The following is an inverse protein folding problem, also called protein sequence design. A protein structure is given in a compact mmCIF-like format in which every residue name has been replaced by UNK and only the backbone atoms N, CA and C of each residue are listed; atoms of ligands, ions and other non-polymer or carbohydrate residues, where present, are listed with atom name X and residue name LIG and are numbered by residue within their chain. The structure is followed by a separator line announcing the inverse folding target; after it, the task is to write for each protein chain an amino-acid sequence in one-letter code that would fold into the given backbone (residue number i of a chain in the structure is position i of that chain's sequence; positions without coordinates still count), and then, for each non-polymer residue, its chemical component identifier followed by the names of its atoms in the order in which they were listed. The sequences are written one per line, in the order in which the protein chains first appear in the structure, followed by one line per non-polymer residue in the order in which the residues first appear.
data_IF_311858704709
#
_entry.id   IF_311858704709
#
_cell.length_a   1.000
_cell.length_b   1.000
_cell.length_c   1.000
_cell.angle_alpha   90.00
_cell.angle_beta   90.00
_cell.angle_gamma   90.00
#
_symmetry.space_group_name_H-M   'P 1'
#
loop_
_entity.id
_entity.type
_entity.pdbx_description
1 polymer ?
#
# COMPACT_ATOMS: atom_id res chain seq x y z
N UNK A 1 27.11 9.36 14.24
CA UNK A 1 25.48 9.71 14.66
C UNK A 1 24.25 9.90 13.71
N UNK A 2 25.22 10.01 12.10
CA UNK A 2 23.91 9.85 11.23
C UNK A 2 23.37 8.95 10.79
N UNK A 3 23.28 7.75 11.51
CA UNK A 3 23.08 6.22 11.16
C UNK A 3 21.27 5.78 11.32
N UNK A 4 21.15 6.55 12.90
CA UNK A 4 19.55 6.08 13.32
C UNK A 4 18.43 7.02 12.94
N UNK A 5 18.44 8.12 12.77
CA UNK A 5 17.56 9.02 11.61
C UNK A 5 16.72 8.34 10.11
N UNK A 6 18.03 7.79 9.30
CA UNK A 6 17.42 7.44 8.62
C UNK A 6 17.15 5.92 8.31
N UNK A 7 17.18 4.77 9.59
CA UNK A 7 16.59 3.42 9.90
C UNK A 7 15.32 3.81 10.32
N UNK A 8 14.56 5.29 11.16
CA UNK A 8 12.93 5.47 11.69
C UNK A 8 12.19 5.73 10.17
N UNK A 9 12.50 6.22 9.59
CA UNK A 9 11.64 6.68 8.21
C UNK A 9 11.46 5.39 6.91
N UNK A 10 12.54 4.54 7.25
CA UNK A 10 12.01 3.29 6.27
C UNK A 10 10.73 2.47 7.04
N UNK A 11 11.49 2.27 8.52
CA UNK A 11 10.43 1.53 8.75
C UNK A 11 9.08 2.09 8.59
N UNK A 12 9.01 3.57 9.29
CA UNK A 12 7.09 3.90 8.91
C UNK A 12 7.06 3.82 7.69
N UNK A 13 7.63 3.97 6.59
CA UNK A 13 7.16 3.55 5.17
C UNK A 13 6.62 2.35 4.95
N UNK A 14 7.39 1.25 5.74
CA UNK A 14 7.21 -0.53 5.52
C UNK A 14 5.80 -0.75 6.58
N UNK A 15 5.44 0.00 7.80
CA UNK A 15 3.93 -0.32 8.26
C UNK A 15 3.14 0.41 7.75
N UNK A 16 3.02 1.18 6.62
CA UNK A 16 2.27 2.23 6.36
C UNK A 16 1.71 1.20 4.87
N UNK A 17 2.79 0.49 4.29
CA UNK A 17 2.65 -0.32 3.43
C UNK A 17 2.17 -2.02 3.70
N UNK A 18 2.13 -2.26 4.58
CA UNK A 18 1.91 -3.45 5.67
C UNK A 18 0.32 -2.87 5.67
N UNK A 19 0.13 -1.79 6.54
CA UNK A 19 -1.48 -1.28 6.85
C UNK A 19 -2.42 -1.40 5.38
N UNK A 20 -2.08 -0.84 4.11
CA UNK A 20 -3.04 -0.69 3.28
C UNK A 20 -3.19 -1.74 2.60
N UNK A 21 -2.02 -3.16 2.33
CA UNK A 21 -1.95 -4.17 2.21
C UNK A 21 -2.99 -4.86 3.30
N UNK A 22 -3.56 -5.01 4.31
CA UNK A 22 -4.46 -5.45 5.30
C UNK A 22 -5.41 -5.12 5.34
N UNK A 23 -6.09 -3.72 4.91
CA UNK A 23 -7.04 -3.49 4.47
C UNK A 23 -8.04 -3.69 3.38
N UNK A 24 -7.02 -3.67 2.25
CA UNK A 24 -6.86 -4.93 1.22
C UNK A 24 -7.74 -6.23 1.14
N UNK A 25 -6.67 -6.50 1.92
CA UNK A 25 -7.33 -8.42 2.36
C UNK A 25 -8.63 -8.32 2.87
N UNK A 26 -9.00 -7.09 4.08
CA UNK A 26 -10.19 -7.02 4.47
C UNK A 26 -11.45 -6.51 3.74
N UNK A 27 -10.85 -5.84 2.66
CA UNK A 27 -11.62 -5.46 0.99
C UNK A 27 -11.95 -6.33 0.50
N UNK A 28 -11.27 -7.04 0.27
CA UNK A 28 -10.91 -8.34 -1.26
C UNK A 28 -11.45 -9.47 -0.90
N UNK A 29 -11.55 -9.83 0.22
CA UNK A 29 -10.99 -11.01 1.46
C UNK A 29 -9.67 -11.65 0.79
N UNK A 30 -9.14 -11.74 -0.68
CA UNK A 30 -8.20 -12.32 -0.96
C UNK A 30 -7.16 -10.84 -2.13
N UNK A 31 -6.01 -11.01 -1.39
CA UNK A 31 -4.86 -10.27 -2.92
C UNK A 31 -3.86 -10.96 -3.14
N UNK A 32 -3.78 -10.81 -4.33
CA UNK A 32 -3.02 -11.62 -5.30
C UNK A 32 -1.32 -10.98 -4.42
N UNK A 33 -0.38 -12.04 -5.15
CA UNK A 33 1.03 -11.66 -4.72
C UNK A 33 1.73 -10.49 -5.88
N UNK A 34 1.14 -10.41 -6.73
CA UNK A 34 1.18 -9.34 -7.89
C UNK A 34 0.71 -8.40 -7.39
N UNK A 35 -0.50 -8.39 -6.84
CA UNK A 35 -0.72 -6.60 -6.12
C UNK A 35 0.09 -6.61 -4.90
N UNK A 36 0.41 -7.27 -3.88
CA UNK A 36 1.46 -7.15 -2.95
C UNK A 36 2.44 -6.65 -3.18
N UNK A 37 3.01 -7.16 -4.35
CA UNK A 37 4.45 -6.27 -5.17
C UNK A 37 3.95 -5.09 -5.03
N UNK A 38 3.26 -4.67 -6.18
CA UNK A 38 3.16 -3.61 -6.17
C UNK A 38 2.65 -2.49 -5.41
N UNK A 39 1.92 -2.76 -4.46
CA UNK A 39 1.39 -2.07 -2.98
C UNK A 39 3.38 -1.80 -2.31
N UNK A 40 4.02 -2.90 -2.24
CA UNK A 40 5.31 -2.90 -1.57
C UNK A 40 6.02 -1.86 -2.61
N UNK A 41 6.01 -1.28 -3.61
CA UNK A 41 7.02 -0.90 -4.52
C UNK A 41 6.39 0.61 -4.80
N UNK A 42 5.41 0.65 -4.33
CA UNK A 42 5.18 2.39 -5.02
C UNK A 42 4.83 3.07 -3.75
N UNK A 43 5.07 4.51 -3.92
CA UNK A 43 5.08 5.56 -2.94
C UNK A 43 3.74 5.53 -2.38
N UNK A 44 4.58 6.17 -0.83
CA UNK A 44 3.62 6.22 0.17
C UNK A 44 2.08 7.33 -0.44
N UNK A 45 2.33 8.46 -1.25
CA UNK A 45 1.36 9.32 -1.34
C UNK A 45 0.20 8.55 -2.15
N UNK A 46 0.27 7.50 -3.63
CA UNK A 46 -0.29 6.58 -3.87
C UNK A 46 -1.17 6.02 -3.07
N UNK A 47 -0.68 4.96 -1.85
CA UNK A 47 -0.91 4.39 -1.29
C UNK A 47 -2.11 5.39 -0.17
N UNK A 48 -1.96 6.32 0.12
CA UNK A 48 -2.99 7.41 1.25
C UNK A 48 -3.73 7.60 -0.24
N UNK A 49 -4.03 7.35 -1.16
CA UNK A 49 -5.17 7.79 -1.94
C UNK A 49 -5.88 6.30 -2.60
N UNK A 50 -5.00 5.45 -2.10
CA UNK A 50 -5.54 3.67 -2.34
C UNK A 50 -6.49 3.63 -0.89
N UNK A 51 -6.22 4.19 -0.05
CA UNK A 51 -6.76 4.07 1.72
C UNK A 51 -8.11 4.79 1.69
N UNK A 52 -8.07 6.25 0.81
CA UNK A 52 -9.15 6.70 1.04
C UNK A 52 -10.33 6.44 0.03
N UNK A 53 -9.64 5.72 -0.93
CA UNK A 53 -11.04 5.15 -2.21
C UNK A 53 -10.81 3.57 -2.00
N UNK A 54 -10.74 3.16 -0.25
CA UNK A 54 -10.80 1.80 -0.31
C UNK A 54 -12.31 0.87 -0.28
N UNK A 55 -13.11 1.81 -0.03
CA UNK A 55 -14.51 1.67 -0.01
C UNK A 55 -15.06 1.63 -1.61
N UNK A 56 -14.75 2.62 -2.61
CA UNK A 56 -15.13 2.69 -3.65
C UNK A 56 -14.14 1.19 -4.71
N UNK A 57 -13.23 0.53 -4.06
CA UNK A 57 -12.98 -0.59 -4.99
C UNK A 57 -13.85 -1.80 -4.67
N UNK A 58 -13.82 -2.46 -5.76
CA UNK A 58 -14.13 -3.80 -5.60
C UNK A 58 -13.42 -4.90 -5.96
N UNK A 59 -12.45 -4.74 -6.72
CA UNK A 59 -11.68 -5.94 -7.28
C UNK A 59 -10.17 -5.39 -7.12
N UNK A 60 -9.35 -6.14 -7.79
CA UNK A 60 -8.04 -5.91 -7.77
C UNK A 60 -7.53 -4.85 -9.02
N UNK A 61 -7.77 -4.62 -10.31
CA UNK A 61 -7.94 -3.89 -11.08
C UNK A 61 -8.03 -2.50 -10.59
N UNK A 62 -9.09 -2.05 -10.08
CA UNK A 62 -9.26 -0.72 -9.42
C UNK A 62 -8.01 -0.27 -8.69
N UNK A 63 -7.28 -1.59 -7.92
CA UNK A 63 -6.41 -0.96 -7.14
C UNK A 63 -4.98 -1.10 -8.23
N UNK A 64 -4.78 -1.59 -9.01
CA UNK A 64 -4.17 -1.43 -9.87
C UNK A 64 -4.13 -0.13 -10.99
N UNK A 65 -5.14 0.15 -11.31
CA UNK A 65 -5.57 1.25 -11.90
C UNK A 65 -5.37 2.87 -10.66
N UNK A 66 -5.45 2.62 -9.84
CA UNK A 66 -5.13 3.82 -8.65
C UNK A 66 -3.61 4.12 -8.81
N UNK A 67 -3.13 2.76 -8.58
CA UNK A 67 -1.35 3.06 -8.31
C UNK A 67 -0.56 3.41 -9.53
N UNK A 68 -1.60 2.71 -10.78
CA UNK A 68 -0.12 3.49 -12.18
C UNK A 68 -1.17 4.53 -12.35
N UNK A 69 -2.11 4.76 -12.42
CA UNK A 69 -2.35 6.66 -12.46
C UNK A 69 -1.02 7.63 -12.23
#
# INVERSE_FOLDING_TARGET
MKSICVKERKEGEKREKKTVLSLLKVKLGNVSNQLEQAIQNNSIEKLNTLTLSIFAITNEDDVLKIINS
#
